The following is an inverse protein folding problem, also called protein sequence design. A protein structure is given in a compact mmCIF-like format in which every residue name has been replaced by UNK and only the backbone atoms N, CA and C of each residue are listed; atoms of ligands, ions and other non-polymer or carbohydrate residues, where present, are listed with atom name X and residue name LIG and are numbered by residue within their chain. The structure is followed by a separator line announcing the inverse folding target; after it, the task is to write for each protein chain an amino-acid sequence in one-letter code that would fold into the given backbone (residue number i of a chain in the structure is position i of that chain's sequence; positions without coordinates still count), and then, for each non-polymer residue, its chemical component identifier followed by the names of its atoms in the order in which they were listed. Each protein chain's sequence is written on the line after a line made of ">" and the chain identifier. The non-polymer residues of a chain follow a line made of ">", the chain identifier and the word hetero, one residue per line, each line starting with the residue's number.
data_IF_676004153970
#
_entry.id   IF_676004153970
#
_cell.length_a   1.000
_cell.length_b   1.000
_cell.length_c   1.000
_cell.angle_alpha   90.00
_cell.angle_beta   90.00
_cell.angle_gamma   90.00
#
_symmetry.space_group_name_H-M   'P 1'
#
loop_
_entity.id
_entity.type
_entity.pdbx_description
1 polymer ?
#
# COMPACT_ATOMS: atom_id res chain seq x y z
N UNK A 1 10.53 -16.47 -11.71
CA UNK A 1 10.96 -14.82 -12.60
C UNK A 1 10.14 -14.26 -10.77
N UNK A 2 11.44 -13.03 -11.14
CA UNK A 2 10.49 -12.23 -9.74
C UNK A 2 9.97 -11.23 -9.69
N UNK A 3 8.72 -10.90 -9.18
CA UNK A 3 7.76 -9.68 -9.35
C UNK A 3 8.80 -8.80 -9.37
N UNK A 4 7.99 -7.66 -10.58
CA UNK A 4 8.00 -6.49 -9.92
C UNK A 4 7.87 -5.76 -8.61
N UNK A 5 8.40 -4.85 -7.61
CA UNK A 5 8.17 -4.84 -6.29
C UNK A 5 7.62 -3.16 -6.55
N UNK A 6 6.31 -2.99 -6.50
CA UNK A 6 5.77 -1.19 -6.27
C UNK A 6 5.85 -0.90 -4.82
N UNK A 7 6.48 0.27 -4.11
CA UNK A 7 6.02 0.47 -3.58
C UNK A 7 5.21 2.27 -3.32
N UNK A 8 4.47 1.98 -2.53
CA UNK A 8 3.46 3.60 -2.70
C UNK A 8 3.64 4.35 -1.24
N UNK A 9 4.10 5.06 -1.36
CA UNK A 9 4.46 5.93 -0.09
C UNK A 9 2.97 7.10 -0.22
N UNK A 10 2.40 7.06 0.84
CA UNK A 10 1.40 7.76 1.63
C UNK A 10 2.11 8.86 3.11
N UNK A 11 1.54 10.17 2.65
CA UNK A 11 2.00 10.98 4.35
C UNK A 11 0.58 11.97 4.62
N UNK A 12 -0.15 11.99 3.57
CA UNK A 12 -1.68 13.02 3.62
C UNK A 12 -2.76 12.16 4.00
N UNK A 13 -2.49 10.90 3.55
CA UNK A 13 -3.88 10.01 3.37
C UNK A 13 -3.91 8.86 4.40
N UNK A 14 -4.99 8.14 4.89
CA UNK A 14 -4.56 6.85 5.80
C UNK A 14 -4.40 5.91 4.61
N UNK A 15 -4.36 4.58 5.07
CA UNK A 15 -4.19 3.04 4.40
C UNK A 15 -5.02 2.87 3.31
N UNK A 16 -6.46 3.39 3.84
CA UNK A 16 -7.48 2.77 3.27
C UNK A 16 -8.25 3.62 1.95
N UNK A 17 -7.35 4.99 2.05
CA UNK A 17 -7.80 6.17 0.90
C UNK A 17 -8.36 5.06 -0.69
N UNK A 18 -9.56 5.58 -0.77
CA UNK A 18 -10.31 5.00 -2.40
C UNK A 18 -9.40 5.14 -3.28
N UNK A 19 -8.69 6.57 -3.06
CA UNK A 19 -7.43 6.51 -4.60
C UNK A 19 -6.80 5.70 -4.47
N UNK A 20 -6.15 5.77 -3.88
CA UNK A 20 -4.67 4.89 -3.07
C UNK A 20 -4.74 3.61 -3.72
N UNK A 21 -5.55 3.04 -2.16
CA UNK A 21 -5.67 1.49 -2.25
C UNK A 21 -6.38 1.21 -2.97
N UNK A 22 -8.05 1.60 -3.50
CA UNK A 22 -8.42 0.88 -4.36
C UNK A 22 -8.39 1.10 -5.38
N UNK A 23 -7.96 2.14 -6.08
CA UNK A 23 -7.71 2.09 -7.57
C UNK A 23 -6.69 1.91 -7.67
N UNK A 24 -5.36 2.70 -7.29
CA UNK A 24 -3.95 2.50 -7.29
C UNK A 24 -3.34 0.72 -7.04
N UNK A 25 -3.20 0.99 -6.05
CA UNK A 25 -2.33 -0.54 -5.40
C UNK A 25 -2.96 -2.01 -5.45
N UNK A 26 -4.25 -1.91 -5.58
CA UNK A 26 -4.99 -2.95 -6.03
C UNK A 26 -5.34 -3.02 -7.65
N UNK A 27 -5.07 -2.40 -8.34
CA UNK A 27 -5.00 -2.48 -9.77
C UNK A 27 -3.69 -2.93 -10.19
N UNK A 28 -2.31 -2.09 -9.09
CA UNK A 28 -0.98 -2.56 -9.76
C UNK A 28 -1.15 -4.16 -8.98
N UNK A 29 -1.56 -4.73 -8.35
CA UNK A 29 -1.77 -5.91 -7.60
C UNK A 29 -2.31 -7.20 -9.01
N UNK A 30 -3.50 -6.94 -9.33
CA UNK A 30 -3.98 -7.34 -10.13
C UNK A 30 -3.33 -7.69 -11.61
N UNK A 31 -2.86 -6.73 -11.90
CA UNK A 31 -1.58 -6.81 -12.78
C UNK A 31 -0.43 -7.39 -12.50
N UNK A 32 -0.11 -7.88 -11.45
CA UNK A 32 1.18 -9.02 -10.87
C UNK A 32 2.30 -8.57 -10.78
N UNK A 33 2.30 -7.20 -10.16
CA UNK A 33 3.03 -6.87 -9.47
C UNK A 33 2.88 -6.69 -8.14
N UNK A 34 4.20 -7.49 -7.33
CA UNK A 34 4.57 -7.09 -5.90
C UNK A 34 4.20 -5.59 -4.95
N UNK A 35 2.80 -5.64 -4.41
CA UNK A 35 2.45 -4.16 -3.72
C UNK A 35 2.85 -3.49 -2.81
N UNK A 36 3.55 -2.72 -2.26
CA UNK A 36 3.33 -2.21 -0.64
C UNK A 36 3.03 -0.84 -1.10
N UNK A 37 2.35 -0.65 -0.10
CA UNK A 37 1.70 0.68 0.75
C UNK A 37 2.06 0.91 1.82
N UNK A 38 2.83 2.05 2.39
CA UNK A 38 3.40 2.59 3.16
C UNK A 38 2.46 4.16 3.13
N UNK A 39 2.30 3.25 5.33
CA UNK A 39 1.32 4.51 5.35
C UNK A 39 1.52 5.13 6.65
N UNK A 40 1.41 6.50 7.43
CA UNK A 40 1.66 7.22 8.76
C UNK A 40 0.80 6.08 9.52
N UNK A 41 0.95 6.11 10.69
CA UNK A 41 0.36 5.31 11.84
C UNK A 41 -1.09 4.09 11.08
N UNK A 42 -0.74 3.85 10.41
CA UNK A 42 -1.59 2.44 10.24
C UNK A 42 -1.21 1.04 10.54
N UNK A 43 -2.01 0.20 11.06
CA UNK A 43 -1.56 -1.00 11.27
C UNK A 43 -0.96 -1.93 9.91
N UNK A 44 0.62 -2.39 10.19
CA UNK A 44 0.59 -3.40 9.02
C UNK A 44 0.18 -4.42 8.95
N UNK A 45 0.05 -5.01 7.82
CA UNK A 45 -1.11 -6.49 7.72
C UNK A 45 -0.71 -6.31 5.73
N UNK A 46 -1.78 -7.44 5.56
CA UNK A 46 -1.82 -7.52 4.42
C UNK A 46 -3.43 -7.74 3.80
N UNK A 47 -3.53 -7.25 2.54
CA UNK A 47 -5.14 -6.84 2.26
C UNK A 47 -5.16 -6.79 1.09
N UNK A 48 -5.96 -8.06 0.27
CA UNK A 48 -6.11 -7.75 -1.08
C UNK A 48 -5.02 -8.19 -1.97
N UNK A 49 -4.13 -8.83 -1.33
CA UNK A 49 -2.86 -8.87 -1.65
C UNK A 49 -1.32 -7.70 -1.79
N UNK A 50 -1.79 -7.14 -1.03
CA UNK A 50 -1.16 -5.41 -0.81
C UNK A 50 -0.75 -5.51 0.38
N UNK A 51 0.78 -5.15 1.01
CA UNK A 51 1.54 -5.34 1.80
C UNK A 51 1.15 -4.02 2.37
N UNK A 52 0.54 -3.63 3.44
CA UNK A 52 0.22 -2.37 4.07
C UNK A 52 1.29 -2.45 5.07
N UNK A 53 2.22 -1.72 5.20
CA UNK A 53 3.39 -1.00 5.76
C UNK A 53 3.21 0.12 7.07
N UNK A 54 3.15 -0.16 8.02
CA UNK A 54 2.31 1.13 8.91
C UNK A 54 3.95 1.84 9.44
N UNK A 55 4.02 2.65 9.51
CA UNK A 55 5.04 4.40 9.96
C UNK A 55 4.62 4.67 10.96
N UNK A 56 4.85 4.65 12.15
CA UNK A 56 4.92 5.48 13.14
C UNK A 56 5.52 6.82 13.31
N UNK A 57 4.51 7.99 12.99
CA UNK A 57 4.80 9.21 12.90
C UNK A 57 4.23 10.10 13.82
N UNK A 58 5.39 11.17 14.59
CA UNK A 58 4.93 12.63 15.30
C UNK A 58 3.65 13.42 14.85
N UNK A 59 2.56 13.76 15.09
CA UNK A 59 1.94 15.12 14.69
C UNK A 59 2.82 16.15 15.38
#
# INVERSE_FOLDING_TARGET
>A
MNKIKVCHLTCAHEANDIRIFQKECISLAKEGYEVYLVAPNAVSKVVNGINIVGVPVRL
#
